data_IF_465628107114
#
_entry.id   IF_465628107114
#
_cell.length_a   1.000
_cell.length_b   1.000
_cell.length_c   1.000
_cell.angle_alpha   90.00
_cell.angle_beta   90.00
_cell.angle_gamma   90.00
#
_symmetry.space_group_name_H-M   'P 1'
#
loop_
_entity.id
_entity.type
_entity.pdbx_description
1 polymer ?
#
# COMPACT_ATOMS: atom_id res chain seq x y z
N UNK A 1 17.34 21.48 31.34
CA UNK A 1 16.43 21.90 30.18
C UNK A 1 16.47 21.29 28.74
N UNK A 2 15.89 20.04 28.02
CA UNK A 2 16.26 19.40 26.85
C UNK A 2 15.10 19.97 26.11
N UNK A 3 15.74 21.19 24.80
CA UNK A 3 14.76 21.46 23.91
C UNK A 3 14.49 20.08 22.77
N UNK A 4 13.18 19.73 22.56
CA UNK A 4 12.76 18.46 22.42
C UNK A 4 12.28 19.14 21.06
N UNK A 5 13.39 19.57 19.85
CA UNK A 5 12.88 20.08 18.18
C UNK A 5 12.87 18.17 17.26
N UNK A 6 11.36 17.87 17.97
CA UNK A 6 10.86 16.83 17.97
C UNK A 6 10.78 17.16 16.05
N UNK A 7 11.48 17.89 15.08
CA UNK A 7 11.21 18.04 13.76
C UNK A 7 10.13 17.43 13.53
N UNK A 8 9.40 18.57 12.72
CA UNK A 8 8.49 19.06 12.15
C UNK A 8 8.09 17.87 11.08
N UNK A 9 7.84 16.43 11.63
CA UNK A 9 7.59 15.89 10.03
C UNK A 9 7.07 16.12 8.92
N UNK A 10 7.64 16.78 8.27
CA UNK A 10 7.03 17.04 7.40
C UNK A 10 6.15 16.29 6.16
N UNK A 11 4.91 15.57 6.83
CA UNK A 11 4.41 15.29 5.76
C UNK A 11 4.63 15.21 4.36
N UNK A 12 5.25 14.03 3.92
CA UNK A 12 5.43 13.87 2.03
C UNK A 12 4.52 14.25 2.09
N UNK A 13 4.63 14.78 0.49
CA UNK A 13 3.00 15.66 -0.71
C UNK A 13 2.39 13.74 -0.39
N UNK A 14 1.05 13.59 -0.18
CA UNK A 14 0.74 12.53 -0.15
C UNK A 14 0.91 11.76 -1.48
N UNK A 15 1.83 10.47 -1.06
CA UNK A 15 2.29 10.01 -2.49
C UNK A 15 0.97 9.23 -2.69
N UNK A 16 0.46 9.29 -4.06
CA UNK A 16 -0.43 8.21 -5.10
C UNK A 16 0.64 6.80 -4.70
N UNK A 17 -0.01 5.87 -4.00
CA UNK A 17 0.61 4.45 -3.58
C UNK A 17 0.36 3.95 -5.09
N UNK A 18 1.45 3.74 -5.77
CA UNK A 18 0.78 2.99 -7.28
C UNK A 18 0.64 1.44 -6.87
N UNK A 19 0.14 0.59 -8.11
CA UNK A 19 0.01 -0.54 -8.06
C UNK A 19 1.21 -1.49 -7.79
N UNK A 20 2.65 -0.87 -8.19
CA UNK A 20 3.96 -1.41 -7.82
C UNK A 20 4.05 -1.57 -6.50
N UNK A 21 3.68 0.05 -5.62
CA UNK A 21 3.90 -0.24 -4.07
C UNK A 21 2.82 -1.33 -3.76
N UNK A 22 1.99 -1.34 -3.76
CA UNK A 22 0.79 -1.68 -2.82
C UNK A 22 1.25 -3.48 -3.12
N UNK A 23 1.91 -3.87 -3.96
CA UNK A 23 2.59 -5.24 -4.60
C UNK A 23 3.50 -5.58 -3.78
N UNK A 24 4.36 -4.36 -4.02
CA UNK A 24 5.62 -4.86 -3.03
C UNK A 24 5.37 -4.79 -1.99
N UNK A 25 4.57 -3.89 -0.74
CA UNK A 25 3.85 -3.95 0.85
C UNK A 25 3.35 -5.35 0.97
N UNK A 26 2.29 -5.89 -0.18
CA UNK A 26 1.86 -6.94 0.13
C UNK A 26 2.92 -7.98 0.26
N UNK A 27 4.12 -7.93 -0.51
CA UNK A 27 5.03 -9.36 -0.90
C UNK A 27 6.01 -9.01 0.40
N UNK A 28 6.46 -8.35 1.06
CA UNK A 28 7.03 -7.42 2.41
C UNK A 28 6.23 -7.99 3.28
N UNK A 29 4.69 -8.09 3.43
CA UNK A 29 3.88 -8.08 5.28
C UNK A 29 3.65 -10.00 4.43
N UNK A 30 3.49 -10.20 3.78
CA UNK A 30 3.45 -11.88 3.49
C UNK A 30 5.23 -12.36 4.19
N UNK A 31 6.39 -12.26 4.00
CA UNK A 31 7.62 -12.66 4.31
C UNK A 31 7.22 -12.49 6.13
N UNK A 32 6.87 -11.18 6.71
CA UNK A 32 6.66 -10.92 7.92
C UNK A 32 6.06 -11.81 8.51
N UNK A 33 4.46 -12.28 7.79
CA UNK A 33 3.63 -13.22 8.25
C UNK A 33 4.09 -14.87 8.49
N UNK A 34 4.59 -15.13 7.83
CA UNK A 34 5.41 -16.18 7.42
C UNK A 34 6.82 -16.45 8.36
N UNK A 35 7.30 -15.40 8.50
CA UNK A 35 9.02 -15.76 9.41
C UNK A 35 7.74 -15.78 11.16
N UNK A 36 7.11 -14.79 10.91
CA UNK A 36 6.39 -14.77 12.37
C UNK A 36 5.65 -15.84 13.27
N UNK A 37 5.48 -16.86 12.09
CA UNK A 37 4.14 -18.09 12.11
C UNK A 37 2.87 -17.94 12.45
N UNK A 38 2.55 -18.29 13.72
CA UNK A 38 1.01 -18.41 14.56
C UNK A 38 0.89 -17.03 14.52
N UNK A 39 1.91 -16.33 15.21
CA UNK A 39 1.84 -14.62 15.69
C UNK A 39 1.75 -13.67 14.55
N UNK A 40 2.25 -14.31 13.27
CA UNK A 40 2.02 -13.24 12.27
C UNK A 40 0.26 -13.21 11.67
N UNK A 41 -0.51 -14.02 12.21
CA UNK A 41 -2.02 -13.70 12.44
C UNK A 41 -2.50 -12.55 12.66
N UNK A 42 -1.98 -11.78 13.61
CA UNK A 42 -2.10 -10.37 14.06
C UNK A 42 -2.08 -9.25 12.63
N UNK A 43 -1.30 -9.92 11.87
CA UNK A 43 -0.70 -9.13 10.32
C UNK A 43 -2.05 -9.32 9.42
N UNK A 44 -2.81 -9.91 9.39
CA UNK A 44 -3.58 -10.54 8.39
C UNK A 44 -4.75 -9.41 8.25
N UNK A 45 -5.16 -9.11 9.12
CA UNK A 45 -6.28 -7.73 8.91
C UNK A 45 -5.68 -6.67 7.96
N UNK A 46 -4.09 -6.31 8.00
CA UNK A 46 -3.55 -5.05 7.30
C UNK A 46 -2.96 -5.64 6.05
N UNK A 47 -2.85 -7.27 6.04
CA UNK A 47 -2.66 -8.14 4.83
C UNK A 47 -3.80 -7.45 3.49
N UNK A 48 -4.99 -8.18 4.27
CA UNK A 48 -6.67 -8.25 3.52
C UNK A 48 -6.87 -6.46 3.00
N UNK A 49 -6.37 -5.54 4.00
CA UNK A 49 -6.88 -4.30 3.34
C UNK A 49 -5.93 -4.10 2.22
N UNK A 50 -4.29 -4.12 2.35
CA UNK A 50 -3.33 -4.10 1.17
C UNK A 50 -4.39 -5.00 -0.04
N UNK A 51 -4.44 -5.51 -0.18
CA UNK A 51 -5.39 -6.36 -1.38
C UNK A 51 -6.43 -6.15 -1.99
N UNK A 52 -7.30 -5.61 -0.94
CA UNK A 52 -8.67 -4.62 -1.37
C UNK A 52 -8.34 -3.74 -2.29
N UNK A 53 -6.85 -2.65 -1.45
CA UNK A 53 -6.28 -1.59 -1.92
C UNK A 53 -6.10 -1.78 -3.61
N UNK A 54 -5.23 -2.75 -3.87
CA UNK A 54 -4.12 -3.15 -4.89
C UNK A 54 -5.43 -3.65 -5.79
N UNK A 55 -6.63 -4.33 -5.53
CA UNK A 55 -7.32 -4.84 -6.33
C UNK A 55 -7.78 -3.53 -6.92
N UNK A 56 -8.68 -2.72 -5.92
CA UNK A 56 -9.41 -1.21 -6.80
C UNK A 56 -8.73 -0.58 -7.54
N UNK A 57 -6.91 -0.38 -7.57
CA UNK A 57 -5.86 0.37 -8.34
C UNK A 57 -5.98 0.14 -9.29
N UNK A 58 -5.99 -1.11 -9.63
CA UNK A 58 -5.61 -1.98 -10.80
C UNK A 58 -7.09 -2.27 -11.70
N UNK A 59 -8.26 -1.88 -10.77
CA UNK A 59 -9.64 -1.67 -11.30
C UNK A 59 -9.67 -0.36 -12.21
N UNK A 60 -9.13 0.83 -11.58
CA UNK A 60 -9.16 2.12 -11.92
C UNK A 60 -8.30 1.99 -12.87
N UNK A 61 -7.29 2.12 -12.74
CA UNK A 61 -6.23 1.48 -14.06
C UNK A 61 -6.72 1.04 -15.49
N UNK A 62 -7.50 -0.02 -15.29
CA UNK A 62 -8.37 -0.65 -16.38
C UNK A 62 -9.25 -0.36 -16.81
N UNK A 63 -10.12 0.48 -16.36
CA UNK A 63 -11.41 1.51 -16.75
C UNK A 63 -10.51 2.90 -17.20
N UNK A 64 -9.64 3.33 -17.13
CA UNK A 64 -9.14 4.44 -17.43
C UNK A 64 -8.26 4.30 -18.84
N UNK A 65 -8.00 2.96 -18.65
CA UNK A 65 -7.02 2.60 -20.39
C UNK A 65 -8.56 2.03 -21.19
N UNK A 66 -9.60 1.43 -21.14
CA UNK A 66 -10.25 1.46 -21.63
C UNK A 66 -11.30 2.89 -21.96
N UNK A 67 -11.20 3.60 -21.15
CA UNK A 67 -11.46 5.24 -21.87
C UNK A 67 -10.85 5.95 -22.75
N UNK A 68 -9.33 5.90 -22.88
CA UNK A 68 -8.46 6.28 -23.41
C UNK A 68 -8.97 6.00 -24.75
N UNK A 69 -9.09 3.97 -24.70
CA UNK A 69 -9.60 3.51 -25.72
C UNK A 69 -10.41 3.60 -26.99
N UNK A 70 -11.47 4.50 -25.82
CA UNK A 70 -12.67 4.67 -26.72
C UNK A 70 -12.51 5.99 -27.63
N UNK A 71 -11.45 6.81 -27.46
CA UNK A 71 -11.31 8.18 -27.84
C UNK A 71 -9.81 7.70 -29.06
N UNK A 72 -9.32 7.09 -29.29
CA UNK A 72 -8.67 7.01 -29.86
C UNK A 72 -9.11 5.79 -31.38
#
# INVERSE_FOLDING_TARGET
MHDGHWAERRRPPAATVTVEELEGYLDRLAQIIVQAGKKGAVYLPLYERLESELEKAKAMDARLARVQERIK
#
